data_IF_327757377935
#
_entry.id   IF_327757377935
#
_cell.length_a   1.000
_cell.length_b   1.000
_cell.length_c   1.000
_cell.angle_alpha   90.00
_cell.angle_beta   90.00
_cell.angle_gamma   90.00
#
_symmetry.space_group_name_H-M   'P 1'
#
loop_
_entity.id
_entity.type
_entity.pdbx_description
1 polymer ?
#
# COMPACT_ATOMS: atom_id res chain seq x y z
N UNK A 1 37.01 -14.98 13.21
CA UNK A 1 36.33 -13.66 13.24
C UNK A 1 34.86 -13.71 12.74
N UNK A 2 33.88 -13.89 13.49
CA UNK A 2 32.41 -13.86 13.14
C UNK A 2 31.96 -12.26 12.94
N UNK A 3 32.16 -11.51 11.56
CA UNK A 3 31.25 -10.56 11.41
C UNK A 3 29.86 -10.70 12.20
N UNK A 4 29.44 -10.43 13.21
CA UNK A 4 28.31 -9.67 13.75
C UNK A 4 27.45 -8.76 12.81
N UNK A 5 26.93 -9.71 11.60
CA UNK A 5 25.88 -8.45 10.76
C UNK A 5 24.34 -8.32 11.70
N UNK A 6 24.48 -7.32 12.52
CA UNK A 6 23.34 -6.13 13.32
C UNK A 6 22.54 -5.98 12.40
N UNK A 7 21.38 -6.62 11.89
CA UNK A 7 20.37 -6.03 11.06
C UNK A 7 19.16 -5.49 11.96
N UNK A 8 19.65 -3.86 11.42
CA UNK A 8 18.84 -3.24 12.18
C UNK A 8 17.28 -2.71 11.25
N UNK A 9 16.17 -3.16 11.35
CA UNK A 9 15.15 -2.84 11.18
C UNK A 9 14.46 -3.91 9.70
N UNK A 10 13.21 -3.64 9.53
CA UNK A 10 13.09 -4.75 8.23
C UNK A 10 13.38 -4.48 7.24
N UNK A 11 13.84 -5.90 6.60
CA UNK A 11 14.27 -6.06 5.29
C UNK A 11 13.79 -5.37 4.05
N UNK A 12 14.74 -4.75 2.87
CA UNK A 12 14.43 -3.98 2.26
C UNK A 12 13.19 -4.80 1.11
N UNK A 13 12.11 -4.14 0.59
CA UNK A 13 11.09 -4.97 0.31
C UNK A 13 11.64 -5.61 -1.10
N UNK A 14 11.65 -6.97 -1.78
CA UNK A 14 12.20 -7.22 -2.87
C UNK A 14 10.62 -7.70 -3.93
N UNK A 15 10.49 -6.90 -5.06
CA UNK A 15 10.37 -7.67 -6.41
C UNK A 15 10.01 -9.07 -6.65
N UNK A 16 9.73 -10.19 -6.65
CA UNK A 16 10.12 -11.40 -7.32
C UNK A 16 9.66 -10.95 -8.81
N UNK A 17 8.33 -10.56 -9.14
CA UNK A 17 7.71 -10.71 -10.50
C UNK A 17 7.21 -9.34 -10.50
N UNK A 18 6.65 -8.29 -11.65
CA UNK A 18 5.31 -7.63 -11.89
C UNK A 18 4.70 -7.51 -13.11
N UNK A 19 3.46 -7.35 -13.37
CA UNK A 19 2.83 -7.68 -14.76
C UNK A 19 1.94 -6.51 -14.85
N UNK A 20 1.83 -5.56 -15.87
CA UNK A 20 0.85 -4.64 -16.32
C UNK A 20 -0.47 -5.14 -16.08
N UNK A 21 -1.75 -4.48 -15.45
CA UNK A 21 -2.83 -4.95 -15.52
C UNK A 21 -3.78 -4.46 -16.47
N UNK A 22 -4.78 -3.75 -16.17
CA UNK A 22 -5.77 -2.89 -16.66
C UNK A 22 -5.79 -1.83 -16.52
N UNK A 23 -5.88 -0.62 -17.45
CA UNK A 23 -5.56 0.88 -17.46
C UNK A 23 -3.86 0.68 -16.63
N UNK A 24 -4.22 1.27 -15.47
CA UNK A 24 -2.21 1.46 -15.36
C UNK A 24 -2.39 1.00 -14.05
N UNK A 25 -2.86 -0.24 -13.72
CA UNK A 25 -2.54 -1.21 -12.56
C UNK A 25 -1.17 -1.90 -12.55
N UNK A 26 -0.33 -2.57 -11.83
CA UNK A 26 0.18 -3.24 -11.86
C UNK A 26 0.19 -4.29 -10.61
N UNK A 27 0.10 -5.78 -10.77
CA UNK A 27 0.05 -6.96 -9.99
C UNK A 27 1.59 -6.74 -9.68
N UNK A 28 1.76 -7.01 -7.88
CA UNK A 28 3.20 -7.21 -8.14
C UNK A 28 3.26 -8.24 -6.92
N UNK A 29 4.19 -9.28 -7.27
CA UNK A 29 4.75 -10.08 -6.73
C UNK A 29 6.14 -9.84 -6.28
N UNK A 30 6.26 -10.47 -4.47
CA UNK A 30 7.07 -9.81 -3.54
C UNK A 30 7.87 -11.51 -2.93
N UNK A 31 9.39 -11.00 -3.51
CA UNK A 31 10.22 -12.12 -2.78
C UNK A 31 9.73 -12.63 -1.43
N UNK A 32 9.04 -12.25 -0.25
CA UNK A 32 8.46 -12.72 0.76
C UNK A 32 6.94 -13.42 0.81
N UNK A 33 6.74 -13.76 -0.73
CA UNK A 33 5.22 -14.56 -1.15
C UNK A 33 4.35 -12.97 -0.97
N UNK A 34 4.30 -12.09 -0.63
CA UNK A 34 2.97 -11.33 -0.42
C UNK A 34 2.98 -11.20 -2.34
N UNK A 35 1.39 -10.72 -2.48
CA UNK A 35 0.90 -10.10 -3.63
C UNK A 35 0.09 -8.94 -3.63
N UNK A 36 -0.07 -8.24 -4.20
CA UNK A 36 -0.35 -6.84 -4.04
C UNK A 36 -0.71 -6.07 -5.90
N UNK A 37 -2.15 -5.27 -6.00
CA UNK A 37 -2.39 -4.87 -7.33
C UNK A 37 -2.51 -3.63 -6.70
N UNK A 38 -2.04 -2.83 -7.68
CA UNK A 38 -1.96 -1.09 -7.07
C UNK A 38 -2.35 -0.26 -8.54
N UNK A 39 -3.04 0.73 -8.06
CA UNK A 39 -2.82 1.65 -9.44
C UNK A 39 -2.25 2.81 -9.26
N UNK A 40 -1.22 3.06 -10.87
CA UNK A 40 -0.04 3.70 -11.14
C UNK A 40 -0.80 4.94 -11.44
N UNK A 41 -2.26 5.38 -11.59
CA UNK A 41 -2.20 6.17 -12.47
C UNK A 41 -1.95 7.80 -11.69
N UNK A 42 -2.28 7.85 -10.62
CA UNK A 42 -2.06 8.96 -9.77
C UNK A 42 -0.67 9.50 -9.84
N UNK A 43 0.43 8.35 -10.15
CA UNK A 43 1.79 8.60 -10.09
C UNK A 43 2.66 9.06 -11.28
N UNK A 44 1.60 7.96 -12.31
CA UNK A 44 2.13 8.62 -13.71
C UNK A 44 1.80 10.11 -13.87
N UNK A 45 0.44 11.21 -13.20
CA UNK A 45 0.25 11.96 -13.02
C UNK A 45 0.61 12.89 -12.57
N UNK A 46 1.51 12.29 -11.32
CA UNK A 46 2.49 13.24 -10.22
C UNK A 46 3.45 14.11 -10.95
N UNK A 47 4.69 13.91 -12.03
CA UNK A 47 5.67 13.95 -12.74
C UNK A 47 5.65 13.60 -14.49
N UNK A 48 6.26 15.08 -14.77
CA UNK A 48 6.47 15.06 -15.88
C UNK A 48 7.78 13.86 -17.06
N UNK A 49 7.98 13.00 -16.38
CA UNK A 49 9.31 12.20 -16.94
C UNK A 49 8.27 10.95 -17.11
N UNK A 50 6.56 10.52 -16.44
CA UNK A 50 6.30 9.46 -16.27
C UNK A 50 5.22 10.20 -17.57
N UNK A 51 4.88 11.20 -18.57
CA UNK A 51 3.80 11.31 -19.58
C UNK A 51 3.97 10.44 -20.55
N UNK A 52 4.78 9.57 -20.89
CA UNK A 52 4.80 8.67 -22.08
C UNK A 52 3.75 7.01 -21.76
N UNK A 53 4.39 7.12 -20.48
CA UNK A 53 3.37 5.76 -19.53
C UNK A 53 1.88 6.50 -19.23
N UNK A 54 1.72 7.27 -19.30
CA UNK A 54 0.07 8.26 -19.12
C UNK A 54 -0.81 7.57 -20.53
N UNK A 55 -0.27 7.67 -21.24
CA UNK A 55 -0.96 7.17 -22.86
C UNK A 55 -0.79 6.02 -23.48
N UNK A 56 0.89 5.35 -23.79
CA UNK A 56 1.13 5.30 -24.00
C UNK A 56 1.27 3.73 -23.72
N UNK A 57 0.25 2.77 -24.02
CA UNK A 57 -0.15 1.50 -23.28
C UNK A 57 0.96 0.32 -23.79
N UNK A 58 1.29 0.47 -24.67
CA UNK A 58 2.78 -0.33 -25.32
C UNK A 58 3.80 -0.07 -24.59
N UNK A 59 4.17 0.76 -24.32
CA UNK A 59 5.27 1.32 -23.53
C UNK A 59 4.93 1.12 -22.10
N UNK A 60 3.79 1.08 -21.57
CA UNK A 60 3.35 0.74 -20.56
C UNK A 60 3.49 -0.86 -19.85
N UNK A 61 3.32 -1.71 -21.31
CA UNK A 61 3.13 -2.81 -21.06
C UNK A 61 4.43 -3.49 -21.04
N UNK A 62 5.80 -2.93 -21.45
CA UNK A 62 7.20 -3.16 -21.77
C UNK A 62 7.80 -3.32 -20.10
N UNK A 63 7.19 -3.23 -19.39
CA UNK A 63 7.53 -3.02 -17.60
C UNK A 63 8.18 -4.50 -17.35
N UNK A 64 9.29 -4.32 -16.70
CA UNK A 64 10.24 -5.71 -16.21
C UNK A 64 10.88 -5.23 -14.82
N UNK A 65 10.86 -5.67 -13.95
CA UNK A 65 11.39 -5.67 -12.29
C UNK A 65 12.83 -5.91 -12.76
N UNK A 66 13.45 -4.71 -11.94
CA UNK A 66 15.09 -4.57 -12.25
C UNK A 66 16.16 -5.45 -11.79
N UNK A 67 16.74 -5.98 -12.13
CA UNK A 67 17.78 -7.35 -11.79
C UNK A 67 17.81 -7.72 -10.40
N UNK A 68 18.11 -6.27 -9.41
CA UNK A 68 18.21 -6.39 -8.08
C UNK A 68 17.16 -6.49 -7.31
N UNK A 69 15.41 -6.23 -8.44
CA UNK A 69 14.03 -6.56 -7.50
C UNK A 69 13.76 -5.23 -6.64
N UNK A 70 14.91 -4.12 -6.66
CA UNK A 70 14.35 -2.94 -6.27
C UNK A 70 13.41 -1.93 -6.85
N UNK A 71 13.28 -2.23 -7.46
CA UNK A 71 12.34 -1.29 -9.10
C UNK A 71 11.35 -1.88 -10.25
N UNK A 72 10.46 -1.64 -10.44
CA UNK A 72 10.06 -1.62 -11.77
C UNK A 72 10.50 -0.35 -13.02
N UNK A 73 10.59 -0.93 -14.17
CA UNK A 73 11.63 0.07 -14.97
C UNK A 73 10.76 0.00 -16.50
N UNK A 74 10.77 1.23 -16.94
CA UNK A 74 10.49 0.99 -18.56
C UNK A 74 11.82 1.47 -19.53
N UNK A 75 11.82 1.07 -20.31
CA UNK A 75 13.31 0.92 -20.97
C UNK A 75 14.13 1.18 -19.54
N UNK A 76 15.10 2.41 -19.96
CA UNK A 76 16.55 2.62 -19.11
C UNK A 76 16.16 4.02 -18.55
N UNK A 77 15.21 5.04 -18.70
CA UNK A 77 15.08 6.13 -18.21
C UNK A 77 13.86 6.15 -17.21
N UNK A 78 13.08 5.05 -17.15
CA UNK A 78 11.81 5.44 -15.94
C UNK A 78 12.15 4.15 -15.55
N UNK A 79 11.78 4.35 -14.08
CA UNK A 79 12.04 3.52 -13.07
C UNK A 79 10.81 3.90 -12.07
N UNK A 80 10.63 3.10 -10.56
CA UNK A 80 9.68 3.72 -9.81
C UNK A 80 9.83 2.30 -8.75
N UNK A 81 10.40 2.54 -7.63
CA UNK A 81 11.24 2.02 -6.34
C UNK A 81 10.38 0.59 -5.73
N UNK A 82 10.69 -0.33 -5.57
CA UNK A 82 10.05 -1.65 -4.96
C UNK A 82 9.56 -0.73 -3.13
N UNK A 83 10.44 0.14 -2.83
CA UNK A 83 10.23 0.56 -1.23
C UNK A 83 8.75 1.39 -1.36
N UNK A 84 9.10 2.27 -2.51
CA UNK A 84 7.84 2.97 -2.80
C UNK A 84 6.72 2.22 -2.83
N UNK A 85 6.59 1.39 -3.98
CA UNK A 85 5.41 0.63 -4.30
C UNK A 85 5.36 -0.31 -3.00
N UNK A 86 5.70 -0.52 -2.03
CA UNK A 86 5.62 -1.24 -1.43
C UNK A 86 4.42 -0.28 -0.31
N UNK A 87 4.75 1.06 0.00
CA UNK A 87 3.86 2.09 0.25
C UNK A 87 2.51 2.06 -0.21
N UNK A 88 2.24 1.61 -1.87
CA UNK A 88 1.27 2.42 -2.52
C UNK A 88 -0.53 1.14 -2.11
N UNK A 89 -1.33 2.08 -1.78
CA UNK A 89 -2.45 1.35 -1.43
C UNK A 89 -2.66 0.17 -2.42
N UNK A 90 -3.12 -0.91 -2.00
CA UNK A 90 -3.86 -1.90 -2.94
C UNK A 90 -5.32 -1.42 -3.64
N UNK A 91 -5.45 -1.75 -5.08
CA UNK A 91 -6.67 -1.47 -5.54
C UNK A 91 -7.47 -2.98 -4.85
N UNK A 92 -7.35 -3.64 -4.74
CA UNK A 92 -8.37 -4.37 -3.60
C UNK A 92 -8.28 -3.91 -2.45
N UNK A 93 -9.28 -3.67 -1.93
CA UNK A 93 -9.25 -4.19 -0.14
C UNK A 93 -10.00 -5.35 0.20
N UNK A 94 -9.16 -6.19 0.66
CA UNK A 94 -9.72 -7.52 1.15
C UNK A 94 -10.35 -7.49 2.58
N UNK A 95 -10.79 -8.59 2.78
CA UNK A 95 -11.04 -9.23 4.21
C UNK A 95 -9.72 -8.73 5.48
N UNK A 96 -8.62 -9.57 4.53
CA UNK A 96 -7.57 -9.51 5.28
C UNK A 96 -7.20 -7.82 5.48
N UNK A 97 -7.27 -7.03 4.82
CA UNK A 97 -6.80 -5.25 4.69
C UNK A 97 -8.08 -4.83 5.74
N UNK A 98 -8.66 -5.17 6.02
CA UNK A 98 -9.89 -4.80 6.62
C UNK A 98 -9.57 -5.67 8.05
N UNK A 99 -9.59 -6.84 8.55
CA UNK A 99 -8.87 -7.39 10.17
C UNK A 99 -7.52 -6.25 10.22
N UNK A 100 -6.47 -6.12 9.48
CA UNK A 100 -5.36 -5.60 9.74
C UNK A 100 -5.64 -3.82 9.95
N UNK A 101 -6.69 -3.20 9.30
CA UNK A 101 -6.86 -1.74 9.81
C UNK A 101 -7.34 -1.62 10.84
N UNK A 102 -8.45 -2.68 11.42
CA UNK A 102 -8.93 -2.54 12.72
C UNK A 102 -8.23 -2.82 13.93
N UNK A 103 -6.99 -3.50 13.73
CA UNK A 103 -5.87 -4.28 14.21
C UNK A 103 -5.06 -2.80 14.52
N UNK A 104 -4.83 -2.24 13.90
CA UNK A 104 -3.79 -0.52 13.59
C UNK A 104 -4.57 0.53 14.43
N UNK A 105 -5.74 0.47 13.84
CA UNK A 105 -6.79 1.29 14.76
C UNK A 105 -7.29 1.02 16.34
N UNK A 106 -6.82 0.36 16.64
CA UNK A 106 -7.15 -0.65 18.07
C UNK A 106 -8.80 -1.05 18.21
N UNK A 107 -9.49 -0.79 16.90
CA UNK A 107 -10.93 -0.92 17.06
C UNK A 107 -11.44 -2.67 17.46
N UNK A 108 -12.78 -2.46 18.62
CA UNK A 108 -13.32 -3.78 18.41
C UNK A 108 -14.36 -3.86 17.22
N UNK A 109 -14.97 -4.91 17.65
CA UNK A 109 -16.44 -4.66 16.58
C UNK A 109 -16.98 -3.91 16.59
N UNK A 110 -17.01 -3.34 17.69
CA UNK A 110 -18.15 -1.96 18.87
C UNK A 110 -17.71 -0.79 18.28
N UNK A 111 -16.67 -0.31 18.44
CA UNK A 111 -15.43 0.42 17.76
C UNK A 111 -16.01 0.90 16.37
N UNK A 112 -15.83 -0.11 15.53
CA UNK A 112 -15.30 -0.64 14.14
C UNK A 112 -17.16 0.28 13.78
N UNK A 113 -17.75 -0.66 14.30
CA UNK A 113 -19.63 -0.42 13.90
C UNK A 113 -19.82 1.11 14.13
N UNK A 114 -19.67 1.29 15.19
CA UNK A 114 -19.89 2.66 15.43
C UNK A 114 -18.78 3.65 14.31
N UNK A 115 -17.86 3.99 14.08
CA UNK A 115 -17.28 4.76 13.03
C UNK A 115 -17.62 4.71 11.75
N UNK A 116 -18.11 3.29 11.23
CA UNK A 116 -18.48 3.12 10.15
C UNK A 116 -19.55 3.36 9.89
N UNK A 117 -20.41 3.26 10.96
CA UNK A 117 -21.73 3.36 10.88
C UNK A 117 -22.83 2.67 10.19
N UNK A 118 -22.07 1.14 10.74
CA UNK A 118 -22.47 -0.48 10.27
C UNK A 118 -23.40 -0.97 11.34
N UNK A 119 -23.96 -1.79 11.51
CA UNK A 119 -24.11 -3.31 12.47
C UNK A 119 -22.76 -3.50 12.68
N UNK A 120 -22.93 -4.06 13.82
CA UNK A 120 -21.86 -5.02 14.60
C UNK A 120 -21.54 -5.95 13.99
N UNK A 121 -22.36 -6.77 13.47
CA UNK A 121 -22.87 -8.18 12.64
C UNK A 121 -22.13 -8.14 11.25
N UNK A 122 -22.53 -7.36 10.86
CA UNK A 122 -21.91 -6.74 9.34
C UNK A 122 -20.18 -6.24 9.54
N UNK A 123 -19.92 -5.98 10.31
CA UNK A 123 -18.05 -6.24 11.01
C UNK A 123 -17.26 -7.53 11.23
N UNK A 124 -17.94 -8.39 11.86
CA UNK A 124 -18.22 -9.47 12.19
C UNK A 124 -17.88 -10.54 10.95
N UNK A 125 -19.40 -10.51 9.94
CA UNK A 125 -19.41 -10.83 8.76
C UNK A 125 -18.04 -10.58 7.79
N UNK A 126 -18.06 -9.12 7.80
CA UNK A 126 -16.25 -8.52 7.05
C UNK A 126 -14.69 -9.33 7.87
N UNK A 127 -14.64 -9.54 8.66
CA UNK A 127 -13.87 -10.15 9.52
C UNK A 127 -13.28 -11.71 9.10
N UNK A 128 -14.63 -12.09 8.15
CA UNK A 128 -14.76 -13.27 7.65
C UNK A 128 -14.32 -13.33 6.39
N UNK A 129 -15.13 -13.78 5.07
CA UNK A 129 -15.63 -14.20 4.09
C UNK A 129 -16.34 -12.74 3.14
N UNK A 130 -17.09 -12.43 3.77
CA UNK A 130 -17.92 -10.95 3.21
C UNK A 130 -17.27 -10.41 2.54
N UNK A 131 -17.57 -10.30 0.86
CA UNK A 131 -16.52 -8.88 0.02
C UNK A 131 -17.16 -7.73 0.73
N UNK A 132 -15.76 -6.84 0.45
CA UNK A 132 -16.22 -5.69 1.04
C UNK A 132 -16.60 -4.75 0.45
N UNK A 133 -17.30 -3.98 0.65
CA UNK A 133 -17.84 -2.92 -0.79
C UNK A 133 -17.38 -1.99 -0.86
N UNK A 134 -17.01 -1.29 -1.91
CA UNK A 134 -15.99 0.01 -1.83
C UNK A 134 -16.12 1.42 -1.01
N UNK A 135 -17.38 1.48 -0.93
CA UNK A 135 -17.40 2.30 -0.06
C UNK A 135 -17.06 2.28 1.66
N UNK A 136 -16.79 1.26 1.89
CA UNK A 136 -16.46 0.36 3.07
C UNK A 136 -15.21 0.90 3.21
N UNK A 137 -14.51 0.06 1.92
CA UNK A 137 -13.02 0.09 2.09
C UNK A 137 -12.55 1.40 1.98
N UNK A 138 -13.13 2.42 1.20
CA UNK A 138 -12.82 4.01 1.39
C UNK A 138 -12.53 4.52 2.79
N UNK A 139 -13.95 4.59 3.39
CA UNK A 139 -14.01 4.89 4.78
C UNK A 139 -13.15 4.21 5.41
N UNK A 140 -12.95 2.69 6.00
CA UNK A 140 -11.79 2.12 6.67
C UNK A 140 -10.19 2.80 6.79
N UNK A 141 -9.94 2.90 5.22
CA UNK A 141 -8.55 3.79 4.91
C UNK A 141 -8.30 5.22 4.90
N UNK A 142 -9.57 6.06 5.29
CA UNK A 142 -9.86 7.32 5.73
C UNK A 142 -9.73 6.73 7.28
N UNK A 143 -10.21 6.20 7.95
CA UNK A 143 -9.76 6.32 9.43
C UNK A 143 -8.29 6.08 9.66
N UNK A 144 -7.98 4.77 9.14
CA UNK A 144 -6.38 4.45 9.31
C UNK A 144 -5.24 5.84 8.73
N UNK A 145 -5.55 6.05 7.78
CA UNK A 145 -4.91 7.86 8.17
C UNK A 145 -5.05 8.91 8.49
N UNK A 146 -6.45 8.96 8.77
CA UNK A 146 -6.78 10.08 10.02
C UNK A 146 -5.75 9.65 11.07
N UNK A 147 -5.83 8.01 11.71
CA UNK A 147 -4.78 7.67 12.80
C UNK A 147 -3.48 8.41 12.41
N UNK A 148 -2.69 7.81 11.50
CA UNK A 148 -1.93 8.49 11.00
C UNK A 148 -1.17 9.82 11.38
N UNK A 149 -2.11 10.50 10.62
CA UNK A 149 -2.29 12.13 10.34
C UNK A 149 -1.80 12.65 12.19
N UNK A 150 -2.48 11.97 13.13
CA UNK A 150 -3.30 12.25 14.37
C UNK A 150 -1.69 11.83 15.59
N UNK A 151 -1.49 10.92 15.18
CA UNK A 151 -0.01 10.28 15.51
C UNK A 151 1.28 10.96 15.69
N UNK A 152 1.10 11.79 14.34
CA UNK A 152 2.71 12.49 13.83
C UNK A 152 2.27 13.40 14.24
N UNK A 153 1.37 14.49 14.37
CA UNK A 153 0.90 15.76 15.05
C UNK A 153 0.96 15.44 16.65
N UNK A 154 0.85 13.99 17.47
CA UNK A 154 1.24 14.43 18.87
C UNK A 154 2.86 13.87 19.33
N UNK A 155 3.23 13.43 18.16
CA UNK A 155 5.08 12.93 18.24
C UNK A 155 5.88 14.57 18.14
N UNK A 156 5.03 15.29 17.08
CA UNK A 156 6.15 16.71 16.84
C UNK A 156 4.96 17.74 17.82
N UNK A 157 4.58 17.81 18.15
CA UNK A 157 3.79 18.26 19.45
C UNK A 157 4.77 18.41 20.54
N UNK A 158 5.12 17.24 20.95
CA UNK A 158 5.53 16.96 22.32
C UNK A 158 7.35 17.72 22.59
N UNK A 159 7.62 17.55 21.18
CA UNK A 159 9.33 18.30 20.58
C UNK A 159 9.30 19.84 20.61
N UNK A 160 8.25 20.21 20.61
CA UNK A 160 8.38 22.05 21.11
C UNK A 160 8.23 21.72 22.51
N UNK A 161 7.70 21.43 23.30
CA UNK A 161 7.53 21.61 24.95
C UNK A 161 8.85 21.75 25.32
N UNK A 162 10.35 20.79 25.28
CA UNK A 162 10.96 20.87 25.92
C UNK A 162 12.32 21.62 25.74
N UNK A 163 11.89 22.92 24.74
CA UNK A 163 13.34 23.55 24.29
C UNK A 163 13.36 25.31 25.28
#
# INVERSE_FOLDING_TARGET
>A
MSDDIITVGAALPRLLEAYPGKDRQVHLVWKSGHERTVDLAPVLESRRIFIPLRTDDDLFRTLKVSEFGDAIEWGDDIDLSAVWLSRLPSIVFSNVDFIKAMDELGMTLDGMALALDISRRLVADYRKDKPIPRHIAFATRYLVDQQAVNDNYEQHGESFKEA
#
